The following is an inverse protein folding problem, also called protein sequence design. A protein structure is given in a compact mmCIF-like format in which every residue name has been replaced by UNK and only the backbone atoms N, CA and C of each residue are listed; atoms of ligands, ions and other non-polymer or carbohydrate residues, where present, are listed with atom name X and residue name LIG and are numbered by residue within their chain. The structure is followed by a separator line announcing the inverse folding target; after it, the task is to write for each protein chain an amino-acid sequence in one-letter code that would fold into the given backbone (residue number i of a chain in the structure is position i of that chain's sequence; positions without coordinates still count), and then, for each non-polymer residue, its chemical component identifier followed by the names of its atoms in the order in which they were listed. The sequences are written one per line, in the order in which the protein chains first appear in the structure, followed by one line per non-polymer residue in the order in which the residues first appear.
data_IF_461536366238
#
_entry.id   IF_461536366238
#
_cell.length_a   1.000
_cell.length_b   1.000
_cell.length_c   1.000
_cell.angle_alpha   90.00
_cell.angle_beta   90.00
_cell.angle_gamma   90.00
#
_symmetry.space_group_name_H-M   'P 1'
#
loop_
_entity.id
_entity.type
_entity.pdbx_description
1 polymer ?
#
# COMPACT_ATOMS: atom_id res chain seq x y z
N UNK A 1 3.27 -1.98 28.68
CA UNK A 1 3.77 -0.64 28.03
C UNK A 1 3.99 -0.23 28.35
N UNK A 2 3.05 0.58 29.12
CA UNK A 2 4.17 2.33 30.14
C UNK A 2 5.15 1.59 31.10
N UNK A 3 5.38 0.93 31.77
CA UNK A 3 6.84 0.29 32.27
C UNK A 3 8.21 -0.27 31.85
N UNK A 4 8.02 -0.40 30.16
CA UNK A 4 8.62 -0.59 28.96
C UNK A 4 9.16 0.78 28.18
N UNK A 5 8.88 1.85 28.87
CA UNK A 5 8.91 2.86 28.22
C UNK A 5 8.22 3.72 26.86
N UNK A 6 7.33 3.12 26.45
CA UNK A 6 6.43 2.66 25.23
C UNK A 6 5.15 3.90 25.62
N UNK A 7 5.27 5.13 25.06
CA UNK A 7 4.54 6.34 25.20
C UNK A 7 3.43 6.31 24.34
N UNK A 8 3.39 5.46 23.45
CA UNK A 8 2.07 5.68 22.77
C UNK A 8 1.47 3.98 22.14
N UNK A 9 0.12 4.00 22.04
CA UNK A 9 -0.29 2.40 21.30
C UNK A 9 -1.40 2.87 20.92
N UNK A 10 -1.45 2.76 19.12
CA UNK A 10 -2.59 2.48 18.28
C UNK A 10 -3.60 1.21 18.40
N UNK A 11 -4.89 1.15 18.82
CA UNK A 11 -5.34 0.04 19.15
C UNK A 11 -6.40 -0.33 17.64
N UNK A 12 -6.26 -1.03 16.79
CA UNK A 12 -6.99 -0.95 15.76
C UNK A 12 -8.13 -2.53 15.66
N UNK A 13 -9.25 -2.42 15.10
CA UNK A 13 -10.07 -3.95 15.30
C UNK A 13 -9.53 -4.51 14.29
N UNK A 14 -9.49 -5.85 14.49
CA UNK A 14 -8.89 -7.17 13.22
C UNK A 14 -10.17 -6.84 12.13
N UNK A 15 -9.40 -6.44 10.80
CA UNK A 15 -10.08 -6.54 9.39
C UNK A 15 -9.50 -8.17 8.80
N UNK A 16 -10.66 -8.56 8.80
CA UNK A 16 -10.55 -9.83 8.03
C UNK A 16 -10.77 -9.76 6.81
N UNK A 17 -9.70 -10.23 6.18
CA UNK A 17 -9.75 -10.23 4.27
C UNK A 17 -8.59 -10.13 4.11
N UNK A 18 -8.61 -9.79 2.87
CA UNK A 18 -6.96 -10.56 1.99
C UNK A 18 -6.30 -9.22 1.81
N UNK A 19 -4.97 -9.79 2.24
CA UNK A 19 -4.00 -8.59 2.75
C UNK A 19 -2.99 -8.32 0.92
N UNK A 20 -3.21 -7.30 0.19
CA UNK A 20 -2.66 -6.86 -0.32
C UNK A 20 -1.70 -5.83 -0.16
N UNK A 21 -0.68 -5.22 -1.34
CA UNK A 21 0.22 -4.23 -1.21
C UNK A 21 -0.10 -3.46 -2.31
N UNK A 22 0.05 -2.31 -2.53
CA UNK A 22 -0.18 -1.50 -3.35
C UNK A 22 1.07 0.09 -3.59
N UNK A 23 0.94 0.05 -4.44
CA UNK A 23 2.12 1.23 -4.87
C UNK A 23 1.70 2.06 -6.28
N UNK A 24 1.64 3.72 -5.83
CA UNK A 24 1.30 4.40 -6.34
C UNK A 24 2.46 5.31 -6.91
N UNK A 25 1.86 6.68 -7.87
CA UNK A 25 2.42 7.60 -8.19
C UNK A 25 1.38 8.84 -8.59
N UNK A 26 1.54 10.21 -7.47
CA UNK A 26 0.33 10.62 -7.51
C UNK A 26 0.43 11.69 -8.82
N UNK A 27 -0.54 11.99 -9.01
CA UNK A 27 -0.98 13.01 -10.42
C UNK A 27 -0.31 12.14 -11.54
N UNK A 28 -0.48 10.60 -11.47
CA UNK A 28 0.08 9.80 -12.53
C UNK A 28 -0.93 8.89 -12.32
N UNK A 29 -1.34 7.96 -13.75
CA UNK A 29 -2.23 6.91 -14.16
C UNK A 29 -1.45 5.73 -13.57
N UNK A 30 -0.44 5.44 -12.63
CA UNK A 30 0.11 4.66 -12.17
C UNK A 30 -0.09 3.93 -11.24
N UNK A 31 -0.68 2.77 -10.95
CA UNK A 31 -1.06 2.25 -9.49
C UNK A 31 -0.50 0.70 -9.79
N UNK A 32 0.00 -0.35 -8.93
CA UNK A 32 0.54 -1.23 -9.15
C UNK A 32 0.14 -2.10 -7.50
N UNK A 33 -0.45 -3.39 -8.01
CA UNK A 33 -0.92 -3.83 -6.32
C UNK A 33 -0.24 -5.54 -6.59
N UNK A 34 -0.17 -6.19 -5.51
CA UNK A 34 0.15 -7.42 -5.86
C UNK A 34 -0.39 -8.24 -4.50
N UNK A 35 -1.02 -9.66 -4.04
CA UNK A 35 -0.54 -10.77 -3.13
C UNK A 35 0.65 -10.41 -2.53
N UNK A 36 1.37 -10.29 -1.53
CA UNK A 36 2.14 -10.80 -0.89
C UNK A 36 2.71 -12.05 -0.63
N UNK A 37 2.15 -12.57 -0.12
CA UNK A 37 2.52 -14.12 -0.44
C UNK A 37 2.87 -14.98 -1.73
N UNK A 38 1.86 -14.28 -2.49
CA UNK A 38 2.33 -15.11 -3.88
C UNK A 38 3.27 -14.45 -4.85
N UNK A 39 3.84 -13.20 -4.13
CA UNK A 39 4.36 -12.68 -5.47
C UNK A 39 6.20 -12.87 -5.30
N UNK A 40 6.24 -13.84 -4.75
CA UNK A 40 8.00 -13.97 -3.82
C UNK A 40 8.56 -12.67 -2.84
N UNK A 41 7.81 -12.28 -2.29
CA UNK A 41 8.19 -10.78 -1.62
C UNK A 41 8.83 -11.25 -0.54
N UNK A 42 9.89 -11.01 0.31
CA UNK A 42 10.30 -11.53 1.19
C UNK A 42 9.47 -11.14 2.25
N UNK A 43 9.19 -11.98 3.44
CA UNK A 43 8.39 -12.28 4.52
C UNK A 43 9.28 -10.94 5.30
N UNK A 44 8.59 -10.64 6.08
CA UNK A 44 9.51 -8.93 6.86
C UNK A 44 10.20 -9.39 8.18
N UNK A 45 9.60 -10.50 8.98
CA UNK A 45 9.49 -11.40 9.68
C UNK A 45 9.14 -12.50 10.18
N UNK A 46 8.93 -13.31 8.98
CA UNK A 46 8.63 -14.98 8.84
C UNK A 46 7.23 -15.03 9.20
N UNK A 47 6.30 -13.92 9.30
CA UNK A 47 5.25 -14.41 9.89
C UNK A 47 3.62 -14.46 9.23
N UNK A 48 4.12 -14.61 8.04
CA UNK A 48 3.16 -14.31 6.81
C UNK A 48 2.15 -15.66 7.38
N UNK A 49 2.76 -16.86 6.77
CA UNK A 49 2.08 -18.24 7.27
C UNK A 49 1.08 -17.78 7.78
N UNK A 50 0.95 -17.20 8.90
CA UNK A 50 -0.27 -16.47 10.31
C UNK A 50 -1.41 -16.20 9.36
N UNK A 51 -1.36 -15.46 8.43
CA UNK A 51 -2.17 -14.41 8.29
C UNK A 51 -2.81 -15.33 7.14
N UNK A 52 -3.01 -17.04 6.45
CA UNK A 52 -3.57 -17.31 5.73
C UNK A 52 -3.33 -17.27 4.29
N UNK A 53 -3.89 -18.43 3.89
CA UNK A 53 -3.57 -17.88 1.92
C UNK A 53 -4.99 -16.67 1.87
N UNK A 54 -4.30 -15.79 0.74
CA UNK A 54 -5.20 -15.51 0.15
C UNK A 54 -6.48 -15.55 -0.81
N UNK A 55 -7.96 -15.37 -0.78
CA UNK A 55 -9.07 -16.19 -1.20
C UNK A 55 -9.23 -15.32 -2.73
N UNK A 56 -8.61 -14.83 -2.96
CA UNK A 56 -8.66 -13.71 -4.22
C UNK A 56 -9.69 -12.85 -4.78
N UNK A 57 -10.18 -12.02 -3.55
CA UNK A 57 -11.46 -11.44 -3.26
C UNK A 57 -11.45 -10.17 -4.44
N UNK A 58 -12.35 -9.71 -5.07
CA UNK A 58 -12.30 -9.10 -6.02
C UNK A 58 -13.23 -7.37 -5.47
N UNK A 59 -12.13 -6.63 -5.88
CA UNK A 59 -12.41 -5.06 -5.33
C UNK A 59 -12.07 -4.00 -6.75
N UNK A 60 -12.89 -2.90 -6.45
CA UNK A 60 -12.15 -1.59 -7.53
C UNK A 60 -11.03 -1.17 -7.68
N UNK A 61 -10.04 -1.58 -8.28
CA UNK A 61 -8.71 -0.89 -8.16
C UNK A 61 -8.78 0.43 -8.14
N UNK A 62 -9.48 1.35 -9.39
CA UNK A 62 -9.92 2.54 -9.53
C UNK A 62 -9.96 3.14 -7.42
N UNK A 63 -10.65 2.77 -7.13
CA UNK A 63 -11.33 3.10 -5.83
C UNK A 63 -9.97 3.12 -4.54
N UNK A 64 -9.62 2.07 -4.93
CA UNK A 64 -8.39 2.04 -3.95
C UNK A 64 -7.19 3.16 -4.21
N UNK A 65 -7.39 3.33 -5.22
CA UNK A 65 -6.16 4.15 -5.70
C UNK A 65 -6.36 5.37 -5.95
N UNK A 66 -7.61 5.40 -5.82
CA UNK A 66 -8.62 7.10 -5.83
C UNK A 66 -8.24 7.63 -4.06
N UNK A 67 -8.69 6.62 -3.31
CA UNK A 67 -8.42 6.85 -2.17
C UNK A 67 -6.70 7.27 -1.88
N UNK A 68 -5.93 6.21 -1.82
CA UNK A 68 -4.37 6.45 -2.13
C UNK A 68 -4.08 7.89 -2.48
N UNK A 69 -4.17 8.03 -3.12
CA UNK A 69 -4.17 9.59 -4.03
C UNK A 69 -4.45 10.36 -3.21
N UNK A 70 -5.71 10.11 -2.37
CA UNK A 70 -6.53 11.00 -1.33
C UNK A 70 -5.40 11.52 0.07
N UNK A 71 -4.82 10.10 0.58
CA UNK A 71 -3.85 10.22 1.67
C UNK A 71 -2.69 10.59 1.02
N UNK A 72 -2.14 10.44 -0.07
CA UNK A 72 -0.72 11.39 -0.59
C UNK A 72 -0.94 12.51 -0.82
N UNK A 73 -1.94 13.34 -1.35
CA UNK A 73 -2.15 14.74 -1.20
C UNK A 73 -2.03 15.08 -0.30
N UNK A 74 -3.20 14.47 0.92
CA UNK A 74 -2.82 14.99 2.71
C UNK A 74 -1.53 14.80 3.26
N UNK A 75 -0.85 14.13 2.77
CA UNK A 75 0.53 13.69 3.39
C UNK A 75 1.46 14.12 2.67
N UNK A 76 1.32 15.20 1.42
CA UNK A 76 2.32 15.65 0.77
C UNK A 76 3.81 14.59 0.31
N UNK A 77 2.89 13.16 0.61
CA UNK A 77 4.14 12.27 -0.49
C UNK A 77 3.07 11.25 -1.27
N UNK A 78 4.53 12.28 -2.80
CA UNK A 78 3.35 11.80 -4.00
C UNK A 78 4.11 10.61 -4.92
N UNK A 79 4.80 10.00 -4.19
CA UNK A 79 5.64 8.59 -4.20
C UNK A 79 5.13 7.58 -3.05
N UNK A 80 4.44 6.87 -2.90
CA UNK A 80 3.89 5.95 -2.18
C UNK A 80 3.55 4.64 -2.49
N UNK A 81 3.15 3.53 -1.43
CA UNK A 81 2.30 2.68 -1.25
C UNK A 81 2.39 2.02 0.44
N UNK A 82 1.77 1.08 0.03
CA UNK A 82 1.23 0.44 1.44
C UNK A 82 0.30 -1.14 1.37
N UNK A 83 0.03 -1.12 2.36
CA UNK A 83 -0.79 -2.24 2.79
C UNK A 83 -2.63 -1.85 2.68
N UNK A 84 -3.45 -2.78 1.82
CA UNK A 84 -4.75 -2.71 2.20
C UNK A 84 -5.29 -3.82 2.68
N UNK A 85 -6.48 -4.08 3.25
CA UNK A 85 -7.43 -5.27 3.40
C UNK A 85 -8.35 -5.07 2.83
N UNK A 86 -8.66 -6.63 1.79
CA UNK A 86 -10.14 -6.55 0.98
C UNK A 86 -10.88 -7.85 1.56
N UNK A 87 -12.17 -7.26 1.60
CA UNK A 87 -13.01 -8.37 2.74
C UNK A 87 -13.76 -9.03 1.42
N UNK A 88 -14.25 -9.93 1.99
CA UNK A 88 -15.40 -11.19 1.11
C UNK A 88 -16.61 -10.17 0.05
N UNK A 89 -17.19 -9.16 0.53
CA UNK A 89 -17.96 -8.14 -0.16
C UNK A 89 -16.96 -7.05 -0.89
N UNK A 90 -15.88 -6.93 -1.12
CA UNK A 90 -15.16 -6.40 -1.89
C UNK A 90 -14.57 -5.03 -1.82
N UNK A 91 -15.32 -4.67 0.04
CA UNK A 91 -14.64 -3.22 0.87
C UNK A 91 -13.53 -4.04 0.86
N UNK A 92 -12.63 -2.44 1.09
CA UNK A 92 -11.27 -2.07 1.46
C UNK A 92 -10.96 -1.24 2.70
N UNK A 93 -9.97 -1.68 3.39
CA UNK A 93 -9.28 -0.39 4.65
C UNK A 93 -7.56 -0.74 4.22
N UNK A 94 -7.30 1.10 4.19
CA UNK A 94 -5.68 1.81 3.98
C UNK A 94 -5.32 0.59 5.45
N UNK A 95 -4.42 -0.18 5.57
CA UNK A 95 -4.40 -0.27 7.12
C UNK A 95 -2.69 0.51 7.10
N UNK A 96 -1.32 0.09 6.37
CA UNK A 96 -0.21 1.04 6.03
C UNK A 96 -0.16 2.19 4.86
N UNK A 97 0.35 3.28 4.67
CA UNK A 97 0.95 4.15 3.73
C UNK A 97 2.22 4.55 4.31
N UNK A 98 2.94 4.39 3.37
CA UNK A 98 4.45 4.83 3.29
C UNK A 98 4.82 5.62 2.07
N UNK A 99 6.04 6.53 2.53
CA UNK A 99 6.77 7.53 2.07
C UNK A 99 7.99 6.57 0.97
N UNK A 100 8.03 6.39 0.01
CA UNK A 100 9.49 5.83 -0.68
C UNK A 100 9.49 4.57 -0.47
N UNK A 101 8.38 3.72 -0.73
CA UNK A 101 8.62 2.18 -0.87
C UNK A 101 9.98 1.62 -1.59
N UNK A 102 10.17 0.69 -1.51
CA UNK A 102 11.24 0.10 -2.60
C UNK A 102 10.65 -0.27 -3.52
N UNK A 103 9.19 -0.29 -4.58
CA UNK A 103 9.17 -0.58 -5.82
C UNK A 103 9.53 -1.30 -6.17
N UNK A 104 10.10 -2.80 -5.59
CA UNK A 104 10.58 -3.76 -6.18
C UNK A 104 9.97 -4.59 -7.10
N UNK A 105 8.62 -4.84 -6.80
CA UNK A 105 7.51 -5.94 -8.16
C UNK A 105 7.60 -4.87 -9.10
N UNK A 106 7.87 -3.96 -9.14
CA UNK A 106 7.32 -3.50 -10.35
C UNK A 106 8.23 -1.77 -10.59
N UNK A 107 9.27 -1.81 -10.77
CA UNK A 107 10.74 -1.13 -10.19
C UNK A 107 10.56 -0.19 -11.49
N UNK A 108 10.55 -1.44 -12.74
CA UNK A 108 10.77 -0.66 -14.04
C UNK A 108 9.77 0.54 -14.88
N UNK A 109 8.57 -0.35 -14.01
CA UNK A 109 7.82 0.59 -14.71
C UNK A 109 7.21 1.59 -14.02
N UNK A 110 7.32 1.36 -12.37
CA UNK A 110 7.21 2.84 -11.33
C UNK A 110 8.13 3.91 -11.92
N UNK A 111 9.54 3.45 -12.22
CA UNK A 111 10.91 4.38 -12.24
C UNK A 111 10.65 5.67 -13.14
N UNK A 112 9.55 4.75 -14.60
CA UNK A 112 8.99 6.10 -15.60
C UNK A 112 8.01 7.54 -14.84
N UNK A 113 6.99 6.43 -14.07
CA UNK A 113 5.77 7.69 -13.51
C UNK A 113 6.36 8.92 -12.65
N UNK A 114 7.31 8.18 -11.85
CA UNK A 114 8.05 8.59 -10.88
C UNK A 114 9.16 10.23 -11.78
N UNK A 115 10.02 9.81 -12.23
CA UNK A 115 10.28 10.82 -12.99
C UNK A 115 9.52 11.49 -14.05
N UNK A 116 8.45 11.32 -14.20
CA UNK A 116 7.10 12.16 -14.82
C UNK A 116 6.31 13.26 -13.98
N UNK A 117 6.17 12.75 -12.54
CA UNK A 117 5.40 13.05 -11.52
C UNK A 117 6.75 14.48 -11.35
N UNK A 118 7.86 14.15 -11.17
CA UNK A 118 8.54 14.93 -10.71
C UNK A 118 8.94 15.89 -11.72
N UNK A 119 9.28 15.87 -13.26
CA UNK A 119 8.91 16.82 -14.20
C UNK A 119 7.90 17.86 -14.26
N UNK A 120 6.56 17.26 -14.10
CA UNK A 120 5.15 17.95 -14.10
C UNK A 120 5.60 18.63 -12.83
N UNK A 121 6.20 18.27 -11.62
CA UNK A 121 6.13 19.42 -10.42
C UNK A 121 7.28 20.57 -10.84
N UNK A 122 8.31 20.30 -11.73
CA UNK A 122 9.53 21.46 -11.81
C UNK A 122 8.43 22.54 -12.98
N UNK A 123 7.36 21.98 -13.87
CA UNK A 123 6.81 22.62 -14.71
C UNK A 123 5.51 23.27 -14.13
N UNK A 124 5.22 23.14 -13.11
CA UNK A 124 3.87 23.56 -12.48
C UNK A 124 3.97 25.23 -11.14
#
# INVERSE_FOLDING_TARGET
FWRRGVECVIINEHLTGDLIKFYGVEGTSFFHWLYPSTSGHPSKFGLEEINGVPQGYGFDEEQVKAEADKASRLLDVPVYGGDCIVDKEGNFKIIDFNDWPSFAPCREQAAYYIAQCFVNMMNA
#
